data_IF_231026457947
#
_entry.id   IF_231026457947
#
_cell.length_a   1.000
_cell.length_b   1.000
_cell.length_c   1.000
_cell.angle_alpha   90.00
_cell.angle_beta   90.00
_cell.angle_gamma   90.00
#
_symmetry.space_group_name_H-M   'P 1'
#
loop_
_entity.id
_entity.type
_entity.pdbx_description
1 polymer ?
#
# COMPACT_ATOMS: atom_id res chain seq x y z
N UNK A 1 6.06 42.74 -31.27
CA UNK A 1 7.41 42.28 -31.67
C UNK A 1 9.36 42.39 -30.77
N UNK A 2 9.44 41.39 -30.35
CA UNK A 2 10.67 42.00 -29.79
C UNK A 2 11.50 40.56 -29.99
N UNK A 3 12.63 40.62 -30.78
CA UNK A 3 13.35 39.92 -31.06
C UNK A 3 14.54 39.87 -29.84
N UNK A 4 15.13 38.61 -29.78
CA UNK A 4 16.66 37.80 -29.22
C UNK A 4 16.70 37.20 -28.12
N UNK A 5 17.54 36.34 -28.14
CA UNK A 5 19.08 36.11 -28.68
C UNK A 5 19.16 34.34 -28.55
N UNK A 6 19.64 34.00 -29.44
CA UNK A 6 19.69 32.39 -29.23
C UNK A 6 21.43 31.86 -28.60
N UNK A 7 21.16 31.31 -27.45
CA UNK A 7 22.96 31.31 -27.23
C UNK A 7 22.96 29.55 -27.01
N UNK A 8 23.81 29.14 -27.92
CA UNK A 8 23.78 27.29 -28.10
C UNK A 8 25.27 26.75 -27.21
N UNK A 9 25.35 26.14 -26.40
CA UNK A 9 26.08 25.61 -25.89
C UNK A 9 26.88 24.27 -26.47
N UNK A 10 27.52 23.68 -26.92
CA UNK A 10 28.49 22.92 -27.20
C UNK A 10 29.14 22.51 -26.00
N UNK A 11 28.45 21.12 -25.51
CA UNK A 11 29.61 20.80 -24.63
C UNK A 11 30.25 19.31 -25.22
N UNK A 12 31.43 18.68 -25.37
CA UNK A 12 32.26 17.98 -26.36
C UNK A 12 32.81 17.00 -25.02
N UNK A 13 32.45 15.49 -24.83
CA UNK A 13 33.46 14.85 -24.36
C UNK A 13 33.69 13.18 -24.65
N UNK A 14 34.33 12.64 -25.62
CA UNK A 14 35.54 12.48 -25.17
C UNK A 14 35.46 10.94 -25.46
N UNK A 15 35.47 9.67 -26.11
CA UNK A 15 35.47 8.28 -26.52
C UNK A 15 37.21 7.83 -25.51
N UNK A 16 36.83 7.03 -24.62
CA UNK A 16 38.33 6.21 -24.71
C UNK A 16 38.09 4.66 -24.80
N UNK A 17 38.39 4.03 -26.05
CA UNK A 17 38.49 2.36 -26.11
C UNK A 17 39.67 1.79 -25.34
N UNK A 18 39.59 0.25 -25.22
CA UNK A 18 40.26 -0.57 -25.46
C UNK A 18 40.85 -1.32 -23.73
N UNK A 19 40.86 -2.29 -23.54
CA UNK A 19 41.56 -3.27 -22.96
C UNK A 19 40.71 -4.58 -22.61
N UNK A 20 41.67 -5.58 -23.79
CA UNK A 20 40.90 -6.57 -23.46
C UNK A 20 42.01 -7.60 -22.94
N UNK A 21 41.84 -8.27 -21.70
CA UNK A 21 43.24 -9.17 -21.22
C UNK A 21 42.16 -10.63 -21.12
N UNK A 22 42.87 -11.78 -21.83
CA UNK A 22 42.78 -12.97 -21.28
C UNK A 22 43.66 -13.35 -20.71
N UNK A 23 42.98 -13.87 -19.12
CA UNK A 23 44.55 -15.10 -18.74
C UNK A 23 43.60 -16.38 -17.62
N UNK A 24 44.02 -17.54 -17.22
CA UNK A 24 43.36 -18.64 -17.35
C UNK A 24 42.81 -19.21 -15.98
N UNK A 25 41.75 -20.14 -16.31
CA UNK A 25 40.96 -21.09 -15.65
C UNK A 25 42.35 -21.26 -13.81
N UNK A 26 41.68 -21.35 -12.93
CA UNK A 26 41.75 -21.84 -11.75
C UNK A 26 40.57 -21.99 -11.01
N UNK A 27 40.31 -23.50 -11.25
CA UNK A 27 38.80 -24.14 -10.30
C UNK A 27 39.55 -23.54 -8.90
N UNK A 28 38.49 -23.13 -8.13
CA UNK A 28 38.50 -23.35 -6.75
C UNK A 28 37.13 -23.18 -6.52
N UNK A 29 36.74 -23.78 -5.42
CA UNK A 29 35.21 -24.58 -4.90
C UNK A 29 34.80 -22.97 -3.98
N UNK A 30 33.95 -22.66 -5.01
CA UNK A 30 32.81 -21.55 -4.23
C UNK A 30 31.86 -22.27 -3.32
N UNK A 31 31.93 -22.42 -1.92
CA UNK A 31 30.72 -22.43 -0.95
C UNK A 31 29.68 -22.02 -1.70
N UNK A 32 28.76 -23.12 -1.59
CA UNK A 32 27.15 -23.67 -1.44
C UNK A 32 26.55 -21.70 -0.79
N UNK A 33 25.88 -20.79 -1.34
CA UNK A 33 25.42 -20.23 -0.86
C UNK A 33 24.24 -21.23 0.20
N UNK A 34 24.72 -21.52 1.11
CA UNK A 34 23.84 -21.66 2.29
C UNK A 34 22.60 -20.65 2.34
N UNK A 35 21.70 -20.91 1.81
CA UNK A 35 20.27 -19.92 2.13
C UNK A 35 20.52 -19.33 3.75
N UNK A 36 21.18 -18.00 3.75
CA UNK A 36 21.10 -17.50 4.29
C UNK A 36 19.33 -17.03 4.48
N UNK A 37 19.11 -18.08 5.44
CA UNK A 37 17.12 -17.22 6.05
C UNK A 37 17.95 -15.88 6.58
N UNK A 38 17.75 -15.23 5.95
CA UNK A 38 17.26 -13.98 6.35
C UNK A 38 15.84 -13.93 7.15
N UNK A 39 16.05 -14.71 8.82
CA UNK A 39 15.06 -14.40 9.30
C UNK A 39 14.82 -13.09 9.47
N UNK A 40 14.46 -12.11 8.72
CA UNK A 40 14.01 -10.62 8.84
C UNK A 40 12.96 -11.04 9.76
N UNK A 41 12.79 -11.25 10.44
CA UNK A 41 12.39 -10.87 11.77
C UNK A 41 12.11 -9.86 12.36
N UNK A 42 11.82 -8.87 11.66
CA UNK A 42 11.39 -7.74 12.35
C UNK A 42 10.16 -7.96 13.33
N UNK A 43 11.22 -7.69 14.53
CA UNK A 43 10.68 -7.63 16.05
C UNK A 43 10.03 -5.79 15.76
N UNK A 44 8.48 -5.93 15.96
CA UNK A 44 7.85 -5.11 15.74
C UNK A 44 6.95 -5.09 17.55
N UNK A 45 6.79 -4.54 18.18
CA UNK A 45 6.82 -4.27 19.74
C UNK A 45 5.39 -4.83 19.27
N UNK A 46 5.14 -5.75 20.58
CA UNK A 46 3.99 -5.99 21.60
C UNK A 46 2.27 -6.20 20.23
N UNK A 47 1.97 -7.26 20.97
CA UNK A 47 0.40 -7.30 20.78
C UNK A 47 0.04 -6.60 21.54
N UNK A 48 -0.71 -5.70 20.40
CA UNK A 48 -1.53 -3.81 21.31
C UNK A 48 -2.71 -4.94 22.84
N UNK A 49 -2.49 -4.40 24.11
CA UNK A 49 -3.60 -4.87 24.73
C UNK A 49 -4.91 -4.59 24.03
N UNK A 50 -6.22 -5.08 24.49
CA UNK A 50 -7.39 -4.85 24.25
C UNK A 50 -7.56 -2.85 24.28
N UNK A 51 -7.56 -2.33 25.35
CA UNK A 51 -7.37 -1.44 25.79
C UNK A 51 -6.39 -0.29 24.97
N UNK A 52 -5.39 -0.76 24.78
CA UNK A 52 -4.11 0.29 23.84
C UNK A 52 -5.51 0.14 22.34
N UNK A 53 -5.48 -0.98 21.81
CA UNK A 53 -5.85 -1.35 20.57
C UNK A 53 -7.68 -0.07 20.28
N UNK A 54 -8.33 -0.45 21.55
CA UNK A 54 -9.25 0.70 21.64
C UNK A 54 -9.12 1.71 21.67
N UNK A 55 -8.21 2.54 22.53
CA UNK A 55 -7.51 3.45 21.99
C UNK A 55 -6.73 4.51 20.91
N UNK A 56 -6.37 3.75 20.04
CA UNK A 56 -6.03 3.57 18.59
C UNK A 56 -6.86 3.63 17.97
N UNK A 57 -8.32 3.04 18.27
CA UNK A 57 -9.67 3.38 16.86
C UNK A 57 -10.24 4.51 17.37
N UNK A 58 -10.56 4.88 19.35
CA UNK A 58 -11.15 6.15 19.59
C UNK A 58 -10.10 7.15 19.10
N UNK A 59 -8.95 6.99 18.90
CA UNK A 59 -8.14 8.33 18.40
C UNK A 59 -8.21 9.14 16.71
N UNK A 60 -8.67 7.94 16.24
CA UNK A 60 -9.00 8.11 14.64
C UNK A 60 -10.55 8.50 14.38
N UNK A 61 -11.36 7.62 15.21
CA UNK A 61 -12.98 7.61 14.78
C UNK A 61 -12.76 9.82 15.84
N UNK A 62 -12.19 10.06 17.10
CA UNK A 62 -12.84 11.78 17.33
C UNK A 62 -11.89 12.52 16.15
N UNK A 63 -11.18 12.08 15.53
CA UNK A 63 -10.79 13.09 14.45
C UNK A 63 -11.22 13.39 13.14
N UNK A 64 -11.72 11.87 12.49
CA UNK A 64 -12.05 11.97 11.00
C UNK A 64 -13.78 11.27 11.07
N UNK A 65 -14.45 11.05 12.23
CA UNK A 65 -15.85 10.22 12.39
C UNK A 65 -15.15 8.89 12.01
N UNK A 66 -16.66 8.43 10.90
CA UNK A 66 -16.90 6.92 10.79
C UNK A 66 -17.47 6.27 11.82
N UNK A 67 -17.69 4.95 12.10
CA UNK A 67 -18.50 4.20 12.60
C UNK A 67 -17.34 3.00 13.31
N UNK A 68 -17.38 2.81 14.40
CA UNK A 68 -16.55 1.19 14.49
C UNK A 68 -17.44 -0.07 14.12
N UNK A 69 -17.27 -0.88 13.22
CA UNK A 69 -17.78 -1.77 13.18
C UNK A 69 -17.31 -3.40 13.60
N UNK A 70 -16.41 -3.58 13.94
CA UNK A 70 -15.59 -4.69 14.80
C UNK A 70 -14.46 -4.03 16.12
N UNK A 71 -14.40 -4.45 16.59
CA UNK A 71 -13.24 -4.37 17.42
C UNK A 71 -11.95 -3.87 17.21
N UNK A 72 -11.45 -4.12 15.70
CA UNK A 72 -10.32 -3.23 15.05
C UNK A 72 -10.83 -2.73 13.81
N UNK A 73 -11.84 -2.51 13.38
CA UNK A 73 -12.81 -1.91 12.52
C UNK A 73 -12.91 -0.16 12.58
N UNK A 74 -12.62 0.17 11.77
CA UNK A 74 -13.44 1.47 11.57
C UNK A 74 -13.82 1.61 10.14
N UNK A 75 -15.17 1.78 9.80
CA UNK A 75 -15.64 1.93 8.39
C UNK A 75 -16.88 3.31 8.40
N UNK A 76 -16.30 4.06 6.72
CA UNK A 76 -16.57 5.41 6.45
C UNK A 76 -17.83 4.94 5.25
N UNK A 77 -19.07 5.01 5.34
CA UNK A 77 -19.99 4.80 4.41
C UNK A 77 -19.84 6.46 3.14
N UNK A 78 -19.94 6.50 1.65
CA UNK A 78 -19.78 7.46 1.27
C UNK A 78 -21.16 7.89 0.57
N UNK A 79 -22.03 9.27 0.53
CA UNK A 79 -23.25 9.15 -0.11
C UNK A 79 -23.72 8.34 -1.43
N UNK A 80 -22.60 8.19 -2.58
CA UNK A 80 -23.20 7.46 -3.25
C UNK A 80 -23.59 5.49 -2.85
N UNK A 81 -23.34 5.62 -1.66
CA UNK A 81 -23.33 4.23 -0.72
C UNK A 81 -21.46 2.84 -1.27
N UNK A 82 -20.84 3.92 -1.49
CA UNK A 82 -19.55 3.20 -1.54
C UNK A 82 -18.38 3.08 -0.19
N UNK A 83 -17.62 2.11 0.34
CA UNK A 83 -17.37 1.73 1.37
C UNK A 83 -15.18 1.88 1.80
N UNK A 84 -14.91 3.01 2.38
CA UNK A 84 -13.66 2.64 2.81
C UNK A 84 -13.67 2.15 4.34
N UNK A 85 -12.67 1.08 4.43
CA UNK A 85 -12.66 0.51 5.75
C UNK A 85 -10.97 0.32 6.44
N UNK A 86 -10.65 0.99 7.72
CA UNK A 86 -9.88 1.07 8.26
C UNK A 86 -9.15 -0.07 9.56
N UNK A 87 -8.58 -1.17 8.75
CA UNK A 87 -8.31 -2.37 9.85
C UNK A 87 -7.18 -2.14 10.79
N UNK A 88 -6.93 -2.34 12.10
CA UNK A 88 -5.93 -2.48 12.65
C UNK A 88 -5.18 -3.50 12.92
N UNK A 89 -4.26 -4.12 13.39
CA UNK A 89 -3.83 -5.20 13.81
C UNK A 89 -4.25 -5.76 15.17
N UNK A 90 -4.42 -6.89 15.06
CA UNK A 90 -4.91 -7.12 16.46
C UNK A 90 -4.30 -8.11 17.27
N UNK A 91 -4.15 -8.50 18.72
CA UNK A 91 -3.41 -9.38 19.13
C UNK A 91 -3.53 -11.24 18.89
N UNK A 92 -3.03 -11.83 18.98
CA UNK A 92 -3.31 -13.22 18.18
C UNK A 92 -4.27 -14.21 19.34
N UNK A 93 -4.65 -13.57 20.17
CA UNK A 93 -5.68 -13.62 21.12
C UNK A 93 -6.76 -13.42 20.67
N UNK A 94 -6.86 -12.39 19.89
CA UNK A 94 -7.73 -11.72 19.26
C UNK A 94 -8.47 -11.52 18.31
N UNK A 95 -7.69 -12.66 17.33
CA UNK A 95 -7.51 -12.49 15.71
C UNK A 95 -9.11 -13.12 15.15
N UNK A 96 -9.68 -14.75 16.20
CA UNK A 96 -10.50 -15.29 15.92
C UNK A 96 -11.74 -14.14 16.45
N UNK A 97 -11.98 -13.95 17.39
CA UNK A 97 -12.67 -12.60 17.73
C UNK A 97 -13.42 -11.23 16.62
N UNK A 98 -11.92 -11.29 16.26
CA UNK A 98 -12.01 -9.68 15.15
C UNK A 98 -12.67 -10.19 13.89
N UNK A 99 -11.90 -11.38 13.38
CA UNK A 99 -12.84 -12.29 12.26
C UNK A 99 -13.93 -12.71 12.42
N UNK A 100 -14.66 -12.95 13.32
CA UNK A 100 -15.80 -13.19 13.73
C UNK A 100 -16.78 -11.89 13.45
N UNK A 101 -16.59 -10.96 14.69
CA UNK A 101 -17.27 -9.80 14.25
C UNK A 101 -16.99 -9.30 12.93
N UNK A 102 -15.87 -9.46 11.78
CA UNK A 102 -15.71 -9.03 10.68
C UNK A 102 -17.19 -9.58 9.83
N UNK A 103 -16.71 -10.96 9.99
CA UNK A 103 -18.01 -12.07 9.10
C UNK A 103 -19.56 -11.06 9.32
N UNK A 104 -19.76 -10.95 10.61
CA UNK A 104 -21.04 -10.59 10.67
C UNK A 104 -21.46 -9.46 10.55
N UNK A 105 -20.59 -8.56 10.30
CA UNK A 105 -20.34 -7.25 9.84
C UNK A 105 -20.81 -7.09 8.22
N UNK A 106 -20.77 -8.31 7.71
CA UNK A 106 -20.24 -8.46 6.28
C UNK A 106 -22.26 -8.59 5.88
N UNK A 107 -23.02 -8.83 6.57
CA UNK A 107 -24.84 -9.17 6.50
C UNK A 107 -25.75 -7.97 6.26
N UNK A 108 -25.95 -7.66 4.83
CA UNK A 108 -26.73 -7.70 4.03
C UNK A 108 -26.72 -6.97 2.56
N UNK A 109 -25.29 -6.71 2.42
CA UNK A 109 -24.77 -6.10 1.17
C UNK A 109 -24.10 -6.84 0.09
N UNK A 110 -23.15 -7.63 0.35
CA UNK A 110 -22.47 -8.76 -0.19
C UNK A 110 -21.73 -9.99 0.29
N UNK A 111 -22.95 -10.75 0.36
CA UNK A 111 -22.36 -12.49 0.46
C UNK A 111 -21.22 -12.63 -1.13
N UNK A 112 -20.29 -12.19 -0.71
CA UNK A 112 -19.16 -13.27 -1.74
C UNK A 112 -17.82 -11.94 -1.27
N UNK A 113 -17.50 -12.00 0.34
CA UNK A 113 -16.39 -11.48 0.47
C UNK A 113 -15.81 -13.23 0.79
N UNK A 114 -15.42 -13.87 -0.30
CA UNK A 114 -14.35 -14.59 -0.64
C UNK A 114 -13.08 -14.53 0.41
N UNK A 115 -12.50 -14.99 1.17
CA UNK A 115 -10.87 -14.50 1.87
C UNK A 115 -10.23 -13.91 0.80
N UNK A 116 -10.24 -12.31 0.71
CA UNK A 116 -9.38 -11.81 0.21
C UNK A 116 -7.82 -12.27 -0.26
N UNK A 117 -7.46 -11.99 -1.35
CA UNK A 117 -6.09 -11.92 -1.89
C UNK A 117 -5.28 -11.24 -0.78
N UNK A 118 -4.36 -11.59 0.52
CA UNK A 118 -3.86 -10.99 1.30
C UNK A 118 -4.92 -10.16 2.45
N UNK A 119 -6.26 -10.64 2.44
CA UNK A 119 -6.75 -9.62 3.13
C UNK A 119 -7.82 -8.66 2.45
N UNK A 120 -7.22 -8.70 1.44
CA UNK A 120 -8.29 -7.49 0.13
C UNK A 120 -9.54 -8.36 -0.49
N UNK A 121 -10.30 -7.62 -0.09
CA UNK A 121 -11.78 -8.60 -0.97
C UNK A 121 -12.12 -8.11 -2.12
N UNK A 122 -12.28 -9.46 -2.76
CA UNK A 122 -12.90 -9.20 -4.07
C UNK A 122 -13.70 -7.63 -4.63
N UNK A 123 -13.56 -6.90 -5.58
CA UNK A 123 -13.72 -5.23 -5.81
C UNK A 123 -13.25 -4.16 -4.98
N UNK A 124 -11.97 -4.21 -4.52
CA UNK A 124 -11.63 -3.24 -3.89
C UNK A 124 -9.82 -3.55 -3.90
N UNK A 125 -9.38 -1.95 -3.49
CA UNK A 125 -8.26 -1.37 -3.73
C UNK A 125 -7.66 -1.72 -1.69
N UNK A 126 -6.54 -1.95 -1.58
CA UNK A 126 -6.09 -2.25 -0.36
C UNK A 126 -4.82 -1.76 -0.53
N UNK A 127 -4.60 -0.67 0.48
CA UNK A 127 -3.10 -0.20 1.03
C UNK A 127 -2.81 -0.71 2.69
N UNK A 128 -1.33 -1.38 2.38
CA UNK A 128 -0.74 -1.84 3.77
C UNK A 128 0.30 -1.06 4.20
N UNK A 129 0.49 -0.59 5.94
CA UNK A 129 1.21 0.07 6.19
C UNK A 129 2.89 -0.81 6.16
N UNK A 130 2.89 -2.06 6.07
CA UNK A 130 3.74 -2.74 6.09
C UNK A 130 3.94 -3.32 4.36
N UNK A 131 5.29 -3.80 3.89
CA UNK A 131 5.69 -4.20 2.91
C UNK A 131 4.91 -5.77 3.37
N UNK A 132 5.53 -6.60 1.90
CA UNK A 132 4.74 -7.77 1.75
C UNK A 132 3.25 -7.81 2.47
N UNK A 133 2.16 -6.65 1.91
CA UNK A 133 1.05 -6.86 2.14
C UNK A 133 0.48 -7.05 4.00
N UNK A 134 1.61 -6.39 4.78
CA UNK A 134 1.37 -6.82 6.07
C UNK A 134 1.90 -7.47 6.52
N UNK A 135 2.73 -8.55 5.77
CA UNK A 135 3.22 -10.37 6.64
C UNK A 135 1.83 -10.85 6.01
N UNK A 136 0.36 -11.11 5.58
CA UNK A 136 -0.56 -11.76 5.26
C UNK A 136 0.13 -12.48 4.06
N UNK A 137 -0.12 -14.21 4.41
CA UNK A 137 -0.72 -14.62 3.23
C UNK A 137 -1.35 -14.47 2.43
N UNK A 138 -1.28 -15.00 1.04
CA UNK A 138 -2.36 -15.01 -0.12
C UNK A 138 -4.17 -15.24 0.30
N UNK A 139 -4.01 -16.41 1.34
CA UNK A 139 -4.94 -17.06 1.61
C UNK A 139 -5.53 -16.32 3.14
N UNK A 140 -4.31 -15.23 3.68
CA UNK A 140 -4.91 -15.26 4.89
C UNK A 140 -6.07 -13.66 5.13
N UNK A 141 -6.42 -14.13 6.17
CA UNK A 141 -7.71 -12.78 6.35
C UNK A 141 -6.97 -11.67 6.96
N UNK A 142 -7.21 -10.24 6.61
CA UNK A 142 -7.12 -9.12 8.17
C UNK A 142 -5.88 -8.70 7.93
N UNK A 143 -5.56 -7.83 8.68
CA UNK A 143 -4.39 -6.52 8.45
C UNK A 143 -2.91 -7.06 8.90
N UNK A 144 -2.94 -8.08 9.03
CA UNK A 144 -1.67 -8.72 9.60
C UNK A 144 -0.87 -8.06 10.72
N UNK A 145 0.50 -7.60 10.71
CA UNK A 145 1.21 -7.23 11.18
C UNK A 145 1.59 -5.16 11.36
N UNK A 146 0.56 -4.82 10.47
CA UNK A 146 0.35 -3.44 9.93
C UNK A 146 -1.34 -2.96 10.23
N UNK A 147 -1.30 -1.67 9.54
CA UNK A 147 -2.78 -1.22 9.63
C UNK A 147 -3.16 -1.63 8.09
N UNK A 148 -4.39 -2.09 7.83
CA UNK A 148 -5.12 -2.02 6.23
C UNK A 148 -6.04 -1.23 6.39
N UNK A 149 -5.96 -0.36 4.83
CA UNK A 149 -7.14 0.50 4.15
C UNK A 149 -7.54 -0.17 2.95
N UNK A 150 -9.00 -0.31 3.24
CA UNK A 150 -9.57 -0.60 2.10
C UNK A 150 -10.46 0.24 1.43
N UNK A 151 -10.61 0.46 0.07
CA UNK A 151 -11.54 1.06 -0.73
C UNK A 151 -12.78 0.24 -1.62
N UNK A 152 -13.83 0.87 -1.64
CA UNK A 152 -14.64 0.17 -2.62
C UNK A 152 -14.90 0.81 -3.87
N UNK A 153 -14.96 2.19 -3.36
CA UNK A 153 -15.00 2.57 -5.00
C UNK A 153 -14.17 3.12 -5.45
N UNK A 154 -13.92 3.56 -6.88
CA UNK A 154 -13.44 2.90 -8.37
C UNK A 154 -13.39 4.19 -8.62
N UNK A 155 -13.51 5.35 -8.77
CA UNK A 155 -13.79 6.27 -9.88
C UNK A 155 -13.35 8.04 -8.40
N UNK A 156 -12.61 7.73 -7.39
CA UNK A 156 -12.62 9.11 -6.52
C UNK A 156 -11.03 9.31 -6.20
N UNK A 157 -10.68 10.15 -6.44
CA UNK A 157 -9.37 10.53 -5.81
C UNK A 157 -9.62 10.91 -3.76
N UNK A 158 -8.67 9.74 -3.13
CA UNK A 158 -9.16 9.88 -1.91
C UNK A 158 -7.30 10.54 -1.45
N UNK A 159 -7.68 11.51 -0.49
CA UNK A 159 -6.77 12.02 0.63
C UNK A 159 -6.76 11.15 1.61
N UNK A 160 -5.58 10.40 1.54
CA UNK A 160 -5.29 9.65 2.75
C UNK A 160 -5.55 9.93 4.19
N UNK A 161 -4.77 11.56 4.54
CA UNK A 161 -4.86 12.11 5.29
C UNK A 161 -6.33 11.80 6.21
N UNK A 162 -7.49 11.99 5.47
CA UNK A 162 -8.81 11.13 6.02
C UNK A 162 -9.10 10.41 6.94
N UNK A 163 -8.04 9.17 6.72
CA UNK A 163 -8.21 8.28 7.56
C UNK A 163 -7.11 7.78 8.06
N UNK A 164 -6.19 9.05 8.31
CA UNK A 164 -5.23 8.49 9.27
C UNK A 164 -3.59 7.84 8.36
N UNK A 165 -4.16 7.23 7.59
CA UNK A 165 -3.22 7.02 6.79
C UNK A 165 -2.04 7.41 5.70
N UNK A 166 -2.06 8.97 5.40
CA UNK A 166 -1.06 9.67 5.01
C UNK A 166 -0.13 9.68 5.30
N UNK A 167 1.01 9.03 4.53
CA UNK A 167 2.66 8.52 4.98
C UNK A 167 3.38 6.97 5.36
N UNK A 168 1.95 5.90 5.07
CA UNK A 168 1.58 4.76 5.63
C UNK A 168 2.03 3.79 4.72
N UNK A 169 1.49 4.00 3.36
CA UNK A 169 1.30 2.77 2.53
C UNK A 169 2.64 2.52 1.82
N UNK A 170 3.25 0.56 2.02
CA UNK A 170 4.08 -0.01 1.76
C UNK A 170 4.46 -0.52 0.71
N UNK A 171 2.76 -1.48 0.59
CA UNK A 171 2.25 -1.91 -0.43
C UNK A 171 1.04 -1.73 -0.46
N UNK A 172 0.27 -2.65 -1.92
CA UNK A 172 -0.69 -1.77 -2.48
C UNK A 172 -1.14 -3.63 -3.06
N UNK A 173 -2.87 -3.71 -3.18
CA UNK A 173 -3.23 -4.80 -3.48
C UNK A 173 -4.59 -4.60 -4.28
N UNK A 174 -4.88 -4.60 -5.62
CA UNK A 174 -6.03 -4.19 -6.00
C UNK A 174 -6.87 -5.63 -6.53
N UNK A 175 -7.92 -5.65 -6.46
CA UNK A 175 -8.64 -6.85 -6.70
C UNK A 175 -10.20 -6.12 -7.41
N UNK A 176 -9.86 -5.40 -7.83
CA UNK A 176 -10.57 -4.66 -8.83
C UNK A 176 -10.81 -5.39 -10.30
N UNK A 177 -11.41 -4.95 -10.90
CA UNK A 177 -11.58 -5.45 -12.24
C UNK A 177 -11.65 -4.05 -13.54
N UNK A 178 -11.30 -2.99 -12.97
CA UNK A 178 -10.88 -1.95 -13.54
C UNK A 178 -9.36 -1.68 -12.85
N UNK A 179 -8.57 -0.51 -14.05
CA UNK A 179 -7.39 -0.46 -13.75
C UNK A 179 -6.97 0.76 -12.86
N UNK A 180 -6.44 0.14 -11.67
CA UNK A 180 -6.10 1.20 -10.84
C UNK A 180 -4.84 1.88 -10.84
N UNK A 181 -4.81 3.32 -10.71
CA UNK A 181 -3.97 4.78 -11.44
C UNK A 181 -3.88 5.17 -10.46
N UNK A 182 -2.39 5.15 -9.47
CA UNK A 182 -1.67 5.98 -8.88
C UNK A 182 -1.68 6.21 -7.89
N UNK A 183 -0.63 6.80 -6.73
CA UNK A 183 0.06 7.28 -6.03
C UNK A 183 0.72 8.75 -5.69
N UNK A 184 0.26 10.07 -5.59
CA UNK A 184 0.42 10.97 -5.36
C UNK A 184 1.35 10.82 -4.37
N UNK A 185 2.51 12.07 -4.03
CA UNK A 185 3.60 12.59 -3.09
C UNK A 185 2.91 13.67 -2.76
N UNK A 186 3.01 14.37 -1.70
CA UNK A 186 2.84 15.73 -1.33
C UNK A 186 4.12 16.12 -1.43
N UNK A 187 4.00 17.84 -0.91
CA UNK A 187 5.38 18.24 -0.88
C UNK A 187 6.09 18.16 0.95
N UNK A 188 6.85 17.83 0.98
CA UNK A 188 8.74 18.71 0.25
C UNK A 188 8.61 17.88 -0.69
N UNK A 189 8.24 16.72 -1.09
CA UNK A 189 8.32 15.56 -2.14
C UNK A 189 7.08 15.80 -3.84
N UNK A 190 7.08 16.53 -4.42
CA UNK A 190 6.30 17.03 -5.36
C UNK A 190 6.97 15.73 -6.26
N UNK A 191 6.41 14.59 -5.94
CA UNK A 191 6.49 13.07 -7.11
C UNK A 191 4.95 12.73 -7.35
N UNK A 192 4.96 12.33 -8.75
CA UNK A 192 3.03 11.35 -8.53
C UNK A 192 4.08 9.98 -9.41
N UNK A 193 3.98 8.93 -8.49
CA UNK A 193 3.90 7.70 -9.17
C UNK A 193 2.54 7.08 -10.07
N UNK A 194 2.92 6.79 -11.13
CA UNK A 194 2.03 6.32 -11.89
C UNK A 194 2.38 4.82 -11.90
N UNK A 195 1.12 3.89 -11.53
CA UNK A 195 1.65 2.71 -11.86
C UNK A 195 -0.16 2.33 -12.13
N UNK A 196 -0.29 0.77 -12.75
CA UNK A 196 -1.50 0.20 -13.33
C UNK A 196 -1.36 -0.61 -12.47
N UNK A 197 -2.34 -0.96 -11.65
CA UNK A 197 -2.54 -2.45 -11.12
C UNK A 197 -3.79 -3.01 -11.70
N UNK A 198 -4.02 -3.85 -12.72
CA UNK A 198 -5.10 -4.56 -12.99
C UNK A 198 -5.21 -5.90 -12.08
N UNK A 199 -5.77 -6.35 -11.33
CA UNK A 199 -6.26 -7.61 -10.36
C UNK A 199 -4.59 -8.12 -10.08
N UNK A 200 -4.08 -7.31 -9.33
CA UNK A 200 -2.52 -7.64 -8.83
C UNK A 200 -2.42 -6.53 -7.90
N UNK A 201 -0.93 -6.91 -7.12
CA UNK A 201 -0.16 -5.85 -6.32
C UNK A 201 0.99 -5.88 -6.51
N UNK A 202 1.39 -4.52 -5.83
CA UNK A 202 3.05 -3.97 -5.61
C UNK A 202 3.48 -4.35 -4.23
N UNK A 203 3.99 -5.50 -3.65
CA UNK A 203 4.56 -5.94 -2.26
C UNK A 203 5.78 -5.21 -1.74
N UNK A 204 6.29 -3.86 -2.31
CA UNK A 204 7.14 -3.37 -1.94
C UNK A 204 7.46 -1.74 -2.83
N UNK A 205 6.80 -0.50 -2.20
CA UNK A 205 6.94 0.77 -2.75
C UNK A 205 8.33 1.55 -2.22
N UNK A 206 9.31 0.31 -1.50
CA UNK A 206 10.25 1.14 -0.90
C UNK A 206 10.53 1.88 -0.11
N UNK A 207 11.53 2.71 0.25
CA UNK A 207 11.29 3.92 1.31
C UNK A 207 10.43 5.38 0.84
N UNK A 208 9.58 5.21 0.10
CA UNK A 208 9.03 5.73 -1.27
C UNK A 208 7.67 5.44 -0.89
N UNK A 209 6.86 4.86 -0.42
CA UNK A 209 5.38 4.20 -0.02
C UNK A 209 5.22 5.19 1.35
N UNK A 210 6.29 5.50 1.80
CA UNK A 210 6.20 6.59 3.40
C UNK A 210 6.04 7.83 2.99
N UNK A 211 5.37 8.15 1.88
CA UNK A 211 5.53 9.92 1.12
C UNK A 211 3.84 9.99 0.29
N UNK A 212 3.27 8.85 0.35
CA UNK A 212 1.82 8.71 -0.11
C UNK A 212 0.27 9.71 0.52
N UNK A 213 -0.02 10.33 -0.59
CA UNK A 213 -0.92 11.52 0.39
C UNK A 213 -2.24 11.34 -0.38
N UNK A 214 -2.33 10.59 -1.13
CA UNK A 214 -3.56 10.81 -2.33
C UNK A 214 -3.45 9.30 -3.15
N UNK A 215 -4.56 8.76 -4.05
CA UNK A 215 -4.98 7.60 -4.10
C UNK A 215 -5.91 7.96 -5.33
N UNK A 216 -5.40 8.18 -6.63
CA UNK A 216 -6.83 7.55 -7.86
C UNK A 216 -7.14 6.38 -7.97
N UNK A 217 -8.33 6.28 -7.86
CA UNK A 217 -9.38 5.06 -8.35
C UNK A 217 -9.85 5.29 -9.00
N UNK A 218 -9.31 4.29 -10.85
CA UNK A 218 -9.99 4.52 -11.61
C UNK A 218 -9.62 5.84 -12.97
N UNK A 219 -9.55 5.58 -14.07
CA UNK A 219 -9.33 6.75 -14.71
C UNK A 219 -8.08 6.60 -15.70
N UNK A 220 -8.04 7.53 -17.01
CA UNK A 220 -6.72 7.71 -17.54
C UNK A 220 -6.42 9.04 -16.85
N UNK A 221 -4.54 9.05 -17.32
CA UNK A 221 -3.57 9.33 -15.91
C UNK A 221 -4.15 11.64 -16.66
N UNK A 222 -4.46 11.41 -18.05
CA UNK A 222 -4.83 12.87 -18.79
C UNK A 222 -5.90 14.03 -17.92
N UNK A 223 -6.13 13.11 -16.84
CA UNK A 223 -6.88 14.30 -16.38
C UNK A 223 -7.01 14.96 -14.54
N UNK A 224 -5.63 14.30 -14.28
CA UNK A 224 -4.70 14.94 -12.92
C UNK A 224 -3.72 15.96 -12.75
N UNK A 225 -4.03 17.12 -13.37
CA UNK A 225 -2.78 18.58 -13.89
C UNK A 225 -1.93 18.51 -12.31
N UNK A 226 -2.03 18.13 -11.16
CA UNK A 226 -1.37 18.12 -10.06
C UNK A 226 -0.15 16.81 -10.00
N UNK A 227 0.32 16.27 -11.07
CA UNK A 227 0.93 15.22 -11.65
C UNK A 227 1.15 15.91 -12.85
#
# INVERSE_FOLDING_TARGET
MRRKVITLILAAAAIVPIGAEVVPASADAVPDPSSSSVTDSQDFPVALSREELQKQVNGVLATKGGRQTSLNEITWTYANGGEVRLLFPVPKQLEAEAAAARKSSITAAGEAAAAGTYGCPAGWACLYENNKFNGVSRTGGGPGNGRLLQFQDRNIIQDLDNWNFRNKTSSVYNTTDTVWSGLASVPPYKGCRTFELNNGGISNLGARGDRTAWIALGGTWSAYPWC
#
